data_IF_705617347922
#
_entry.id   IF_705617347922
#
_cell.length_a   1.000
_cell.length_b   1.000
_cell.length_c   1.000
_cell.angle_alpha   90.00
_cell.angle_beta   90.00
_cell.angle_gamma   90.00
#
_symmetry.space_group_name_H-M   'P 1'
#
loop_
_entity.id
_entity.type
_entity.pdbx_description
1 polymer ?
#
# COMPACT_ATOMS: atom_id res chain seq x y z
N UNK A 1 17.44 -22.96 10.05
CA UNK A 1 16.91 -21.12 10.28
C UNK A 1 16.69 -20.63 9.24
N UNK A 2 15.66 -20.50 8.86
CA UNK A 2 15.36 -19.40 7.96
C UNK A 2 15.09 -17.73 8.12
N UNK A 3 15.63 -17.06 7.35
CA UNK A 3 16.31 -15.75 7.30
C UNK A 3 14.60 -14.69 7.64
N UNK A 4 13.89 -15.03 8.82
CA UNK A 4 12.90 -13.51 8.64
C UNK A 4 12.91 -12.09 9.09
N UNK A 5 14.70 -11.86 8.80
CA UNK A 5 14.76 -10.60 8.56
C UNK A 5 14.42 -9.83 7.55
N UNK A 6 14.70 -10.50 6.01
CA UNK A 6 13.85 -10.38 4.94
C UNK A 6 12.85 -9.86 4.57
N UNK A 7 11.69 -10.29 5.39
CA UNK A 7 10.34 -10.29 4.84
C UNK A 7 9.74 -8.58 5.44
N UNK A 8 10.29 -8.33 6.18
CA UNK A 8 9.49 -6.67 6.80
C UNK A 8 9.84 -5.82 6.56
N UNK A 9 10.94 -5.48 6.25
CA UNK A 9 11.18 -4.05 5.19
C UNK A 9 10.43 -4.26 4.10
N UNK A 10 10.57 -5.47 3.27
CA UNK A 10 9.99 -5.15 2.00
C UNK A 10 8.15 -5.21 2.09
N UNK A 11 8.04 -5.78 3.10
CA UNK A 11 6.25 -5.73 3.30
C UNK A 11 6.29 -4.10 3.69
N UNK A 12 6.87 -3.28 4.60
CA UNK A 12 6.88 -1.92 5.22
C UNK A 12 7.07 -1.18 3.47
N UNK A 13 7.89 -1.23 2.79
CA UNK A 13 7.94 -0.94 1.09
C UNK A 13 6.93 -1.14 0.53
N UNK A 14 5.94 -2.09 0.60
CA UNK A 14 5.00 -2.35 0.07
C UNK A 14 3.99 -1.52 0.13
N UNK A 15 3.90 -1.44 1.57
CA UNK A 15 2.25 -0.87 2.47
C UNK A 15 2.92 0.56 2.01
N UNK A 16 4.13 1.31 1.88
CA UNK A 16 4.39 2.76 1.76
C UNK A 16 3.64 2.95 0.17
N UNK A 17 4.35 2.04 -0.66
CA UNK A 17 3.93 2.25 -1.91
C UNK A 17 2.32 2.14 -2.36
N UNK A 18 1.75 1.42 -1.71
CA UNK A 18 -0.14 1.07 -1.89
C UNK A 18 -0.42 2.52 -1.27
N UNK A 19 0.42 2.78 0.29
CA UNK A 19 -0.31 4.32 0.60
C UNK A 19 -0.15 5.67 -0.52
N UNK A 20 0.72 5.40 -1.20
CA UNK A 20 0.88 6.78 -2.10
C UNK A 20 -0.04 6.36 -3.04
N UNK A 21 0.11 5.17 -3.73
CA UNK A 21 -0.69 4.96 -4.56
C UNK A 21 -2.43 5.76 -4.26
N UNK A 22 -3.08 4.99 -3.11
CA UNK A 22 -4.10 5.96 -2.30
C UNK A 22 -4.18 6.85 -2.19
N UNK A 23 -3.16 7.32 -1.91
CA UNK A 23 -3.50 9.19 -1.76
C UNK A 23 -3.79 9.66 -3.74
N UNK A 24 -2.57 9.40 -3.89
CA UNK A 24 -3.32 9.82 -5.87
C UNK A 24 -4.60 8.87 -5.89
N UNK A 25 -5.05 8.09 -5.58
CA UNK A 25 -6.91 7.79 -5.83
C UNK A 25 -7.07 8.92 -5.00
N UNK A 26 -7.25 9.13 -4.11
CA UNK A 26 -8.40 10.44 -3.53
C UNK A 26 -8.07 11.38 -4.21
N UNK A 27 -6.96 11.46 -4.63
CA UNK A 27 -6.53 13.17 -5.33
C UNK A 27 -7.43 13.41 -6.53
N UNK A 28 -7.45 11.70 -7.30
CA UNK A 28 -8.17 11.89 -8.44
C UNK A 28 -9.98 11.76 -8.28
N UNK A 29 -10.21 11.31 -7.18
CA UNK A 29 -11.87 11.49 -6.74
C UNK A 29 -12.11 12.73 -6.17
N UNK A 30 -11.66 13.27 -5.90
CA UNK A 30 -11.39 15.09 -5.69
C UNK A 30 -11.47 15.67 -7.06
N UNK A 31 -11.01 15.63 -7.91
CA UNK A 31 -10.60 16.44 -9.15
C UNK A 31 -11.80 15.93 -10.08
N UNK A 32 -12.58 14.45 -9.46
CA UNK A 32 -13.93 13.90 -10.27
C UNK A 32 -15.08 14.77 -9.82
N UNK A 33 -15.12 15.58 -8.46
CA UNK A 33 -16.10 15.96 -7.78
C UNK A 33 -16.61 15.10 -6.76
N UNK A 34 -15.79 13.72 -6.28
CA UNK A 34 -16.36 13.02 -5.39
C UNK A 34 -15.80 13.25 -3.84
N UNK A 35 -16.65 13.24 -3.05
CA UNK A 35 -16.13 13.79 -1.85
C UNK A 35 -15.73 12.08 -1.10
N UNK A 36 -14.80 12.44 -0.47
CA UNK A 36 -14.28 11.30 0.32
C UNK A 36 -14.26 11.17 1.77
N UNK A 37 -15.08 10.76 2.71
CA UNK A 37 -15.80 10.59 3.97
C UNK A 37 -14.05 11.14 4.91
N UNK A 38 -14.04 12.23 5.48
CA UNK A 38 -12.97 12.53 6.57
C UNK A 38 -12.31 11.69 7.34
N UNK A 39 -13.02 10.55 7.41
CA UNK A 39 -12.78 9.31 8.51
C UNK A 39 -11.87 8.55 7.55
N UNK A 40 -12.20 8.36 6.17
CA UNK A 40 -10.85 7.45 5.29
C UNK A 40 -9.26 8.68 5.22
N UNK A 41 -9.48 10.14 4.86
CA UNK A 41 -8.78 11.01 4.97
C UNK A 41 -7.54 10.62 6.30
N UNK A 42 -8.04 10.68 7.65
CA UNK A 42 -7.76 10.92 8.64
C UNK A 42 -6.94 9.21 8.80
N UNK A 43 -7.46 8.22 8.49
CA UNK A 43 -6.61 6.73 8.62
C UNK A 43 -5.73 6.80 7.62
N UNK A 44 -5.62 6.91 6.44
CA UNK A 44 -4.79 7.25 5.71
C UNK A 44 -3.62 8.22 5.78
N UNK A 45 -4.02 9.00 6.53
CA UNK A 45 -3.22 10.01 7.54
C UNK A 45 -2.09 9.22 8.52
N UNK A 46 -3.03 8.33 9.74
CA UNK A 46 -2.64 7.98 10.48
C UNK A 46 -2.00 6.86 9.94
N UNK A 47 -1.85 6.09 9.30
CA UNK A 47 -0.91 4.97 8.10
C UNK A 47 0.23 5.36 7.73
N UNK A 48 0.00 6.61 7.38
CA UNK A 48 1.82 7.77 7.20
C UNK A 48 2.46 7.86 8.27
N UNK A 49 1.66 8.16 9.51
CA UNK A 49 2.80 7.87 10.35
C UNK A 49 3.17 6.74 11.13
N UNK A 50 2.16 5.73 10.93
CA UNK A 50 2.70 4.42 11.41
C UNK A 50 3.99 4.16 10.59
N UNK A 51 3.70 4.18 9.02
CA UNK A 51 5.05 3.57 8.12
C UNK A 51 6.41 4.54 8.80
N UNK A 52 6.24 5.66 8.96
CA UNK A 52 7.61 6.51 9.43
C UNK A 52 7.95 5.85 10.69
N UNK A 53 6.93 5.60 11.71
CA UNK A 53 7.68 4.67 12.82
C UNK A 53 8.26 3.68 12.82
N UNK A 54 7.35 2.79 11.80
CA UNK A 54 7.64 1.23 11.08
C UNK A 54 9.08 1.18 10.96
N UNK A 55 9.71 2.45 9.67
CA UNK A 55 10.97 2.80 9.24
C UNK A 55 11.99 2.96 10.45
N UNK A 56 11.25 3.98 11.14
CA UNK A 56 12.82 4.43 12.36
C UNK A 56 12.95 2.82 13.00
N UNK A 57 11.87 2.25 13.37
CA UNK A 57 12.13 0.81 14.05
C UNK A 57 13.18 -0.06 13.34
N UNK A 58 12.69 -0.31 11.83
CA UNK A 58 13.80 -1.39 11.47
C UNK A 58 15.22 -0.33 11.06
N UNK A 59 15.42 0.93 11.29
CA UNK A 59 16.71 0.84 11.18
C UNK A 59 17.26 0.81 12.37
N UNK A 60 16.50 1.07 13.62
CA UNK A 60 17.57 0.48 14.48
C UNK A 60 17.04 -0.96 15.18
N UNK A 61 17.24 -2.30 14.20
CA UNK A 61 17.16 -3.48 13.99
C UNK A 61 16.05 -3.95 15.23
N UNK A 62 15.09 -3.53 15.34
CA UNK A 62 14.08 -3.76 16.74
C UNK A 62 13.20 -4.76 16.01
N UNK A 63 12.92 -6.13 15.73
CA UNK A 63 11.99 -6.52 15.21
C UNK A 63 11.62 -7.46 15.77
N UNK A 64 10.41 -7.18 16.84
CA UNK A 64 9.88 -7.43 18.15
C UNK A 64 8.29 -8.39 17.58
N UNK A 65 7.97 -9.41 18.29
CA UNK A 65 6.89 -9.66 18.38
C UNK A 65 5.59 -8.64 17.92
N UNK A 66 5.64 -7.65 18.85
CA UNK A 66 4.92 -6.23 19.33
C UNK A 66 5.25 -5.62 17.62
N UNK A 67 6.40 -5.33 17.24
CA UNK A 67 6.55 -4.69 15.87
C UNK A 67 5.59 -5.14 15.11
N UNK A 68 5.71 -6.43 14.67
CA UNK A 68 5.14 -7.48 13.66
C UNK A 68 3.81 -7.24 13.76
N UNK A 69 3.04 -7.02 15.13
CA UNK A 69 1.45 -6.82 15.17
C UNK A 69 1.39 -5.30 14.75
N UNK A 70 2.43 -4.54 14.60
CA UNK A 70 1.97 -3.14 14.21
C UNK A 70 2.05 -3.05 12.98
N UNK A 71 2.66 -4.13 12.31
CA UNK A 71 3.01 -4.10 11.00
C UNK A 71 1.83 -4.55 10.19
N UNK A 72 1.51 -5.57 11.02
CA UNK A 72 0.18 -6.76 10.41
C UNK A 72 -1.12 -5.97 10.52
N UNK A 73 -1.15 -4.95 11.32
CA UNK A 73 -2.67 -4.09 11.51
C UNK A 73 -2.43 -2.84 10.71
N UNK A 74 -0.99 -2.32 10.64
CA UNK A 74 -1.13 -1.17 9.37
C UNK A 74 -1.15 -1.90 7.63
N UNK A 75 -1.07 -3.03 7.59
CA UNK A 75 -1.18 -3.78 6.15
C UNK A 75 -3.23 -3.95 6.03
N UNK A 76 -3.50 -4.12 7.09
CA UNK A 76 -5.08 -4.36 7.03
C UNK A 76 -5.68 -2.81 7.11
N UNK A 77 -4.92 -2.25 7.71
CA UNK A 77 -5.96 -0.49 7.62
C UNK A 77 -5.69 -0.44 6.17
N UNK A 78 -4.56 -0.15 5.34
CA UNK A 78 -4.33 -0.09 4.02
C UNK A 78 -5.50 -0.78 3.13
N UNK A 79 -5.82 -2.15 3.28
CA UNK A 79 -6.60 -2.69 2.91
C UNK A 79 -8.29 -2.11 3.06
N UNK A 80 -8.42 -2.26 4.65
CA UNK A 80 -9.88 -1.15 4.59
C UNK A 80 -10.20 -0.04 3.76
N UNK A 81 -9.04 0.31 3.89
CA UNK A 81 -8.90 1.78 2.81
C UNK A 81 -9.31 1.31 1.53
N UNK A 82 -8.19 0.54 1.07
CA UNK A 82 -8.52 0.59 -0.11
C UNK A 82 -9.83 -0.03 -0.58
N UNK A 83 -10.52 -1.13 0.01
CA UNK A 83 -11.80 -1.62 -0.30
C UNK A 83 -12.85 -0.34 -0.08
N UNK A 84 -12.96 0.38 0.74
CA UNK A 84 -13.38 1.69 1.09
C UNK A 84 -13.85 2.48 -0.40
N UNK A 85 -11.97 2.79 -0.94
CA UNK A 85 -12.23 4.06 -1.97
C UNK A 85 -12.53 3.05 -3.31
N UNK A 86 -12.69 1.95 -3.46
CA UNK A 86 -13.15 1.22 -4.47
C UNK A 86 -14.31 0.92 -4.23
N UNK A 87 -15.18 0.71 -3.43
CA UNK A 87 -16.24 0.85 -3.58
C UNK A 87 -17.20 2.39 -3.62
N UNK A 88 -16.54 3.27 -3.21
CA UNK A 88 -16.71 4.61 -3.21
C UNK A 88 -16.88 5.06 -4.52
N UNK A 89 -15.58 4.39 -5.63
CA UNK A 89 -15.46 4.60 -6.77
C UNK A 89 -16.36 3.60 -7.73
N UNK A 90 -16.60 2.62 -7.03
CA UNK A 90 -18.09 1.81 -7.98
C UNK A 90 -18.60 2.69 -8.25
N UNK A 91 -20.09 2.96 -6.95
CA UNK A 91 -21.10 3.83 -6.38
C UNK A 91 -20.79 5.15 -7.17
N UNK A 92 -19.79 5.62 -7.69
CA UNK A 92 -20.65 7.13 -7.99
C UNK A 92 -19.48 7.24 -9.15
N UNK A 93 -18.72 6.12 -9.81
CA UNK A 93 -18.00 6.48 -11.00
C UNK A 93 -18.38 5.09 -11.84
N UNK A 94 -18.77 4.64 -11.53
CA UNK A 94 -19.05 2.92 -12.09
C UNK A 94 -18.05 1.96 -11.97
N UNK A 95 -18.21 0.55 -12.11
CA UNK A 95 -17.75 -0.64 -12.13
C UNK A 95 -15.95 -0.89 -12.77
N UNK A 96 -16.39 -0.18 -14.40
CA UNK A 96 -15.16 -0.04 -14.54
C UNK A 96 -14.16 1.08 -14.53
N UNK A 97 -14.33 2.41 -13.90
CA UNK A 97 -13.45 3.06 -13.54
C UNK A 97 -12.62 2.20 -11.76
N UNK A 98 -13.90 1.69 -11.31
CA UNK A 98 -13.12 1.07 -9.87
C UNK A 98 -12.43 -0.14 -10.23
N UNK A 99 -12.85 -0.54 -11.15
CA UNK A 99 -11.23 -1.49 -11.71
C UNK A 99 -10.54 -1.29 -12.12
N UNK A 100 -10.19 -0.64 -13.10
CA UNK A 100 -8.83 0.27 -13.73
C UNK A 100 -8.34 0.61 -12.40
N UNK A 101 -8.58 1.39 -11.37
CA UNK A 101 -7.63 1.72 -9.96
C UNK A 101 -7.25 0.50 -9.52
N UNK A 102 -8.12 -0.47 -9.21
CA UNK A 102 -8.11 -1.75 -8.23
C UNK A 102 -6.64 -2.78 -9.31
N UNK A 103 -6.62 -2.11 -10.71
CA UNK A 103 -5.28 -2.84 -11.18
C UNK A 103 -4.67 -2.22 -11.00
N UNK A 104 -4.70 -0.74 -10.93
CA UNK A 104 -3.37 0.01 -10.71
C UNK A 104 -2.69 -0.44 -9.54
N UNK A 105 -3.69 -0.47 -8.75
CA UNK A 105 -3.39 -0.77 -7.04
C UNK A 105 -2.67 -2.07 -7.08
N UNK A 106 -3.20 -3.26 -7.70
CA UNK A 106 -2.65 -4.43 -7.24
C UNK A 106 -0.88 -4.15 -8.48
N UNK A 107 -0.90 -3.68 -9.70
CA UNK A 107 0.18 -3.84 -10.02
C UNK A 107 1.68 -3.21 -9.73
N UNK A 108 1.44 -2.28 -8.88
CA UNK A 108 2.75 -2.20 -7.94
C UNK A 108 3.66 -2.53 -6.85
N UNK A 109 3.49 -3.45 -7.62
CA UNK A 109 4.57 -5.04 -6.58
C UNK A 109 5.68 -5.46 -7.53
N UNK A 110 5.29 -5.26 -8.86
CA UNK A 110 6.64 -6.20 -9.96
C UNK A 110 7.21 -4.98 -9.81
N UNK A 111 7.90 -4.36 -9.00
CA UNK A 111 9.28 -3.82 -9.28
C UNK A 111 10.66 -4.50 -9.29
N UNK A 112 10.58 -5.38 -9.54
CA UNK A 112 12.08 -6.46 -9.45
C UNK A 112 12.07 -6.54 -11.37
N UNK A 113 12.80 -5.69 -11.36
CA UNK A 113 13.21 -5.68 -12.72
C UNK A 113 13.53 -7.15 -13.32
N UNK A 114 12.75 -6.99 -14.83
CA UNK A 114 12.93 -7.96 -15.82
C UNK A 114 14.65 -7.84 -16.23
N UNK A 115 15.61 -8.03 -15.32
CA UNK A 115 16.83 -8.54 -15.90
C UNK A 115 16.78 -9.90 -15.73
N UNK A 116 15.95 -10.57 -16.55
CA UNK A 116 16.58 -11.90 -17.19
C UNK A 116 17.12 -11.49 -18.70
N UNK A 117 18.43 -10.47 -18.90
CA UNK A 117 19.37 -11.80 -18.79
C UNK A 117 18.98 -12.19 -20.22
N UNK A 118 19.08 -10.96 -21.44
CA UNK A 118 19.41 -12.06 -22.61
C UNK A 118 20.93 -12.32 -22.36
N UNK A 119 20.86 -13.07 -21.76
CA UNK A 119 21.93 -14.07 -22.23
C UNK A 119 21.95 -15.56 -22.98
N UNK A 120 22.56 -15.44 -24.52
CA UNK A 120 22.92 -16.41 -25.23
C UNK A 120 23.69 -17.05 -24.83
N UNK A 121 23.65 -18.58 -25.43
CA UNK A 121 24.51 -19.75 -25.24
C UNK A 121 24.00 -20.95 -25.25
N UNK A 122 24.20 -21.87 -26.33
CA UNK A 122 23.64 -23.14 -26.38
C UNK A 122 23.14 -23.61 -27.93
#
# INVERSE_FOLDING_TARGET
MYNIELDTKDVILKIENKWKNLADFIVDLKKKNIDVSPKIITALTCCRSLINHCKYHLNNKNNSFEFQKIVAQLSRDILDIESSLIIIAADKLGERYALEWSVKLGERTLGVEDRVGVDAIG
#
